data_IF_405255655587
#
_entry.id   IF_405255655587
#
_cell.length_a   1.000
_cell.length_b   1.000
_cell.length_c   1.000
_cell.angle_alpha   90.00
_cell.angle_beta   90.00
_cell.angle_gamma   90.00
#
_symmetry.space_group_name_H-M   'P 1'
#
loop_
_entity.id
_entity.type
_entity.pdbx_description
1 polymer ?
#
# COMPACT_ATOMS: atom_id res chain seq x y z
N UNK A 1 -3.54 -35.46 10.78
CA UNK A 1 -3.99 -34.37 11.40
C UNK A 1 -2.90 -33.77 10.81
N UNK A 2 -3.87 -32.51 9.63
CA UNK A 2 -3.20 -31.25 9.22
C UNK A 2 -3.06 -30.55 10.15
N UNK A 3 -2.28 -29.67 10.39
CA UNK A 3 -2.04 -28.73 11.24
C UNK A 3 -2.03 -27.51 10.78
N UNK A 4 -3.36 -26.80 10.95
CA UNK A 4 -3.32 -25.56 9.97
C UNK A 4 -2.68 -24.29 10.98
N UNK A 5 -1.10 -24.17 10.10
CA UNK A 5 -0.59 -23.04 10.71
C UNK A 5 -1.62 -21.92 11.16
N UNK A 6 -2.21 -21.41 12.15
CA UNK A 6 -3.52 -20.34 12.15
C UNK A 6 -2.04 -19.18 12.04
N UNK A 7 -2.04 -18.80 10.72
CA UNK A 7 -1.58 -17.33 10.57
C UNK A 7 -1.83 -16.04 11.85
N UNK A 8 -1.35 -16.05 12.34
CA UNK A 8 -1.73 -15.02 13.49
C UNK A 8 -0.74 -14.10 13.84
N UNK A 9 -1.04 -12.13 13.21
CA UNK A 9 -0.58 -11.37 13.36
C UNK A 9 -0.96 -10.81 14.52
N UNK A 10 -0.17 -10.33 15.46
CA UNK A 10 -0.24 -9.54 16.56
C UNK A 10 -0.85 -7.66 16.31
N UNK A 11 -1.87 -7.81 16.66
CA UNK A 11 -2.65 -6.35 16.40
C UNK A 11 -1.39 -5.04 16.66
N UNK A 12 -0.52 -5.53 17.74
CA UNK A 12 0.34 -4.10 17.72
C UNK A 12 1.71 -4.23 16.62
N UNK A 13 1.81 -5.35 15.81
CA UNK A 13 2.67 -5.84 14.42
C UNK A 13 1.72 -4.78 14.02
N UNK A 14 0.40 -4.86 13.65
CA UNK A 14 -0.03 -4.36 12.19
C UNK A 14 -0.28 -3.21 12.51
N UNK A 15 -0.51 -2.66 13.88
CA UNK A 15 -0.92 -1.17 14.08
C UNK A 15 0.76 -0.07 13.76
N UNK A 16 1.75 -0.63 14.24
CA UNK A 16 2.73 -0.43 13.72
C UNK A 16 3.56 -0.75 12.94
N UNK A 17 3.33 -1.49 11.91
CA UNK A 17 3.57 -1.48 10.49
C UNK A 17 2.48 -0.60 9.85
N UNK A 18 1.19 -0.20 10.23
CA UNK A 18 0.67 0.74 9.31
C UNK A 18 0.85 2.23 9.77
N UNK A 19 1.38 2.76 11.30
CA UNK A 19 1.89 4.06 11.51
C UNK A 19 3.57 3.93 10.42
N UNK A 20 3.95 2.83 10.14
CA UNK A 20 5.53 3.72 8.95
C UNK A 20 4.82 2.95 7.68
N UNK A 21 4.06 2.33 7.56
CA UNK A 21 3.82 2.62 5.84
C UNK A 21 2.67 3.66 5.18
N UNK A 22 1.88 3.94 6.24
CA UNK A 22 0.82 4.93 5.94
C UNK A 22 0.97 6.39 5.75
N UNK A 23 2.39 7.06 5.77
CA UNK A 23 3.03 8.25 5.29
C UNK A 23 3.96 8.10 3.77
N UNK A 24 3.89 6.88 3.47
CA UNK A 24 4.37 6.60 2.28
C UNK A 24 3.14 6.45 0.67
N UNK A 25 2.04 6.10 1.58
CA UNK A 25 1.12 5.59 0.73
C UNK A 25 -0.03 7.15 0.24
N UNK A 26 -0.62 7.12 -0.77
CA UNK A 26 -1.12 8.72 -0.62
C UNK A 26 -2.54 8.65 -1.88
N UNK A 27 -2.97 9.06 -1.94
CA UNK A 27 -4.35 9.15 -2.71
C UNK A 27 -3.57 10.20 -3.64
N UNK A 28 -4.58 9.81 -5.10
CA UNK A 28 -4.90 10.54 -6.47
C UNK A 28 -5.74 11.14 -6.42
N UNK A 29 -5.97 12.32 -6.80
CA UNK A 29 -7.72 12.91 -7.24
C UNK A 29 -6.95 13.59 -8.88
N UNK A 30 -8.04 13.11 -9.36
CA UNK A 30 -8.05 13.76 -11.01
C UNK A 30 -9.52 14.73 -10.91
N UNK A 31 -8.96 15.92 -11.30
CA UNK A 31 -10.21 16.81 -11.37
C UNK A 31 -10.36 17.68 -12.89
N UNK A 32 -11.39 17.69 -13.52
CA UNK A 32 -11.52 18.75 -14.92
C UNK A 32 -11.95 19.89 -14.21
N UNK A 33 -13.02 20.42 -15.68
CA UNK A 33 -13.18 21.81 -15.36
C UNK A 33 -14.52 21.90 -14.54
N UNK A 34 -15.26 20.49 -14.46
CA UNK A 34 -16.58 20.21 -13.68
C UNK A 34 -16.59 19.84 -12.32
N UNK A 35 -15.39 19.32 -11.99
CA UNK A 35 -15.00 19.00 -10.76
C UNK A 35 -14.02 17.51 -10.64
N UNK A 36 -13.95 16.92 -9.42
CA UNK A 36 -14.06 15.85 -9.14
C UNK A 36 -14.24 14.50 -10.28
N UNK A 37 -13.24 13.93 -10.66
CA UNK A 37 -13.56 13.12 -12.03
C UNK A 37 -13.31 11.84 -11.49
N UNK A 38 -12.09 11.17 -10.78
CA UNK A 38 -11.98 10.06 -10.02
C UNK A 38 -10.39 9.98 -9.13
N UNK A 39 -10.13 9.16 -8.86
CA UNK A 39 -9.62 8.80 -7.70
C UNK A 39 -8.77 7.68 -7.90
N UNK A 40 -7.55 7.38 -7.32
CA UNK A 40 -6.54 6.18 -7.10
C UNK A 40 -5.61 6.37 -5.78
N UNK A 41 -4.80 4.94 -5.84
CA UNK A 41 -4.05 5.17 -5.22
C UNK A 41 -2.26 5.45 -5.44
N UNK A 42 -1.55 5.57 -5.01
CA UNK A 42 0.13 6.15 -4.97
C UNK A 42 0.72 5.47 -4.35
N UNK A 43 2.02 5.71 -4.46
CA UNK A 43 3.45 5.60 -3.08
C UNK A 43 4.39 5.88 -3.25
N UNK A 44 4.79 6.99 -2.65
CA UNK A 44 6.35 7.80 -2.85
C UNK A 44 7.54 6.97 -2.91
N UNK A 45 8.34 7.01 -3.83
CA UNK A 45 9.23 6.01 -4.24
C UNK A 45 10.94 6.61 -4.02
N UNK A 46 10.32 8.09 -3.80
CA UNK A 46 11.68 9.11 -3.45
C UNK A 46 11.14 10.60 -3.22
N UNK A 47 12.31 11.14 -2.19
CA UNK A 47 11.67 11.88 -1.44
C UNK A 47 13.12 12.78 -1.46
N UNK A 48 13.06 14.15 -1.29
CA UNK A 48 14.10 15.01 -1.43
C UNK A 48 13.10 16.35 -0.59
N UNK A 49 14.12 17.42 -0.12
CA UNK A 49 13.21 18.72 0.21
C UNK A 49 12.92 19.85 -0.56
N UNK A 50 13.12 19.05 -1.66
CA UNK A 50 12.34 19.85 -2.93
C UNK A 50 11.31 18.60 -3.81
N UNK A 51 11.39 17.94 -3.71
CA UNK A 51 10.15 17.09 -4.82
C UNK A 51 9.98 16.16 -4.27
N UNK A 52 9.36 15.47 -4.19
CA UNK A 52 8.77 13.90 -3.97
C UNK A 52 8.40 13.04 -5.78
N UNK A 53 8.80 11.88 -5.98
CA UNK A 53 8.06 10.57 -6.58
C UNK A 53 6.97 9.95 -6.62
N UNK A 54 6.27 9.99 -7.02
CA UNK A 54 4.90 9.23 -6.45
C UNK A 54 4.80 8.24 -7.35
N UNK A 55 4.62 6.76 -7.38
CA UNK A 55 4.53 6.08 -8.46
C UNK A 55 3.07 5.33 -8.45
N UNK A 56 2.76 5.27 -9.07
CA UNK A 56 0.90 4.46 -9.61
C UNK A 56 0.71 3.52 -11.01
N UNK A 57 -0.13 3.23 -11.61
CA UNK A 57 -0.71 2.41 -12.95
C UNK A 57 -0.60 3.73 -13.64
N UNK A 58 -0.09 3.37 -14.97
CA UNK A 58 -0.32 4.78 -16.03
C UNK A 58 -1.65 4.94 -16.37
N UNK A 59 -2.35 4.06 -16.60
CA UNK A 59 -3.65 4.00 -16.45
C UNK A 59 -4.76 5.08 -16.03
N UNK A 60 -4.33 5.30 -14.63
CA UNK A 60 -4.93 6.57 -13.63
C UNK A 60 -4.84 7.62 -14.40
N UNK A 61 -3.73 7.87 -14.95
CA UNK A 61 -3.50 9.38 -15.73
C UNK A 61 -3.72 9.78 -16.88
N UNK A 62 -5.33 10.60 -17.28
CA UNK A 62 -5.52 11.14 -18.34
C UNK A 62 -5.27 12.31 -18.66
N UNK A 63 -5.11 12.60 -20.14
CA UNK A 63 -4.76 13.58 -20.39
C UNK A 63 -6.24 14.94 -20.62
N UNK A 64 -5.81 16.15 -20.51
CA UNK A 64 -6.54 17.20 -19.99
C UNK A 64 -7.58 17.76 -18.56
N UNK A 65 -7.02 16.36 -17.31
CA UNK A 65 -7.25 16.25 -16.07
C UNK A 65 -6.27 16.95 -15.36
N UNK A 66 -6.70 17.86 -14.19
CA UNK A 66 -5.40 18.19 -13.11
C UNK A 66 -5.37 16.89 -12.33
N UNK A 67 -4.13 16.75 -12.03
CA UNK A 67 -3.62 15.22 -10.98
C UNK A 67 -3.09 15.97 -9.88
N UNK A 68 -4.04 15.66 -8.25
CA UNK A 68 -3.39 16.04 -7.62
C UNK A 68 -3.24 14.95 -6.28
N UNK A 69 -1.71 14.87 -5.55
CA UNK A 69 -1.86 14.11 -4.25
C UNK A 69 -2.06 14.57 -3.28
N UNK A 70 -2.42 13.95 -2.42
CA UNK A 70 -3.15 14.24 -1.38
C UNK A 70 -2.57 13.03 -0.55
N UNK A 71 -1.85 13.25 0.92
CA UNK A 71 -0.80 12.93 1.73
C UNK A 71 -1.57 12.14 3.04
N UNK A 72 -1.54 11.56 3.68
CA UNK A 72 -2.09 10.90 4.51
C UNK A 72 -1.61 11.80 6.10
N UNK A 73 -1.01 13.26 5.91
CA UNK A 73 -1.78 14.25 6.93
C UNK A 73 -2.68 15.71 6.80
N UNK A 74 -3.25 14.81 5.41
CA UNK A 74 -4.66 15.66 5.07
C UNK A 74 -3.88 16.95 3.83
N UNK A 75 -3.12 16.94 3.84
CA UNK A 75 -1.96 18.32 2.68
C UNK A 75 -2.28 17.53 1.15
N UNK A 76 -2.11 18.45 0.68
CA UNK A 76 -2.54 18.10 -1.02
C UNK A 76 -1.45 18.94 -1.41
N UNK A 77 -0.88 18.56 -2.79
CA UNK A 77 -0.06 19.03 -4.15
C UNK A 77 -0.41 18.98 -5.07
N UNK A 78 -0.48 19.65 -5.97
CA UNK A 78 -0.46 19.20 -7.52
C UNK A 78 0.43 18.22 -7.81
N UNK A 79 0.43 17.73 -8.94
CA UNK A 79 1.65 16.92 -9.80
C UNK A 79 1.35 16.51 -10.88
N UNK A 80 2.64 16.70 -11.49
CA UNK A 80 2.71 16.51 -12.80
C UNK A 80 3.69 15.02 -13.31
N UNK A 81 3.17 14.92 -14.43
CA UNK A 81 3.69 13.47 -15.31
C UNK A 81 5.13 13.57 -15.12
N UNK A 82 5.62 13.05 -14.67
CA UNK A 82 7.04 12.74 -15.16
C UNK A 82 7.29 11.57 -16.03
N UNK A 83 6.97 10.43 -15.59
CA UNK A 83 7.32 9.17 -16.50
C UNK A 83 5.81 9.01 -16.94
N UNK A 84 5.53 8.60 -18.04
CA UNK A 84 3.98 8.99 -18.42
C UNK A 84 3.37 7.25 -17.97
N UNK A 85 4.82 6.74 -18.84
CA UNK A 85 4.26 4.90 -18.66
C UNK A 85 5.79 4.44 -18.72
N UNK A 86 5.98 3.08 -17.73
CA UNK A 86 7.19 2.32 -17.71
C UNK A 86 6.88 1.41 -18.56
N UNK A 87 7.84 0.64 -19.30
CA UNK A 87 7.30 -0.77 -19.58
C UNK A 87 6.57 -1.90 -18.76
N UNK A 88 6.72 -1.49 -17.73
CA UNK A 88 5.66 -2.58 -17.05
C UNK A 88 4.52 -1.70 -16.40
N UNK A 89 4.30 -0.61 -16.64
CA UNK A 89 2.95 -0.16 -16.99
C UNK A 89 2.80 0.72 -15.65
N UNK A 90 3.90 1.63 -15.21
CA UNK A 90 3.63 2.20 -13.83
C UNK A 90 3.86 3.63 -14.84
N UNK A 91 3.03 4.86 -13.78
CA UNK A 91 3.33 6.11 -13.90
C UNK A 91 4.16 6.74 -12.91
N UNK A 92 5.20 7.67 -13.01
CA UNK A 92 5.92 8.44 -12.22
C UNK A 92 5.14 9.45 -12.13
N UNK A 93 4.83 10.34 -10.75
CA UNK A 93 4.32 11.81 -10.79
C UNK A 93 5.46 12.47 -9.99
N UNK A 94 5.79 13.85 -9.99
CA UNK A 94 6.73 14.58 -9.77
C UNK A 94 5.81 15.27 -9.16
N UNK A 95 6.05 15.77 -7.86
CA UNK A 95 5.10 16.34 -6.57
C UNK A 95 6.40 17.71 -6.51
N UNK A 96 6.29 19.09 -6.01
CA UNK A 96 6.92 19.92 -5.31
C UNK A 96 7.03 20.00 -3.66
N UNK A 97 8.10 19.82 -3.17
CA UNK A 97 7.68 19.69 -1.57
C UNK A 97 8.03 21.55 -1.36
N UNK A 98 6.83 22.02 -0.23
CA UNK A 98 7.30 23.29 0.06
C UNK A 98 8.04 23.83 1.01
N UNK A 99 9.10 24.66 1.07
CA UNK A 99 10.02 24.72 2.95
C UNK A 99 9.26 24.59 3.92
N UNK A 100 9.74 23.84 4.70
CA UNK A 100 9.53 23.66 6.51
C UNK A 100 8.72 21.88 6.14
N UNK A 101 8.12 21.52 4.60
CA UNK A 101 7.14 20.59 5.13
C UNK A 101 8.36 19.10 5.02
N UNK A 102 7.91 18.18 5.52
CA UNK A 102 8.85 16.95 5.74
C UNK A 102 7.99 15.77 5.05
N UNK A 103 8.32 15.62 3.89
CA UNK A 103 7.91 14.79 3.20
C UNK A 103 8.97 13.36 3.10
N UNK A 104 9.60 13.20 3.35
CA UNK A 104 10.24 12.21 3.48
C UNK A 104 10.06 10.31 3.87
N UNK A 105 9.44 9.80 2.87
CA UNK A 105 8.78 8.89 3.35
C UNK A 105 8.86 7.61 2.33
N UNK A 106 9.86 7.88 1.31
CA UNK A 106 9.61 6.48 0.59
C UNK A 106 9.70 5.27 0.78
N UNK A 107 9.27 4.58 0.43
CA UNK A 107 9.28 3.28 0.29
C UNK A 107 10.47 2.27 0.37
N UNK A 108 10.57 1.39 0.85
CA UNK A 108 11.43 0.38 0.36
C UNK A 108 10.85 -0.44 -0.53
N UNK A 109 11.76 -1.36 -1.63
CA UNK A 109 11.46 -2.26 -2.52
C UNK A 109 12.06 -3.72 -2.07
N UNK A 110 11.26 -4.81 -2.25
CA UNK A 110 11.66 -6.27 -1.95
C UNK A 110 12.56 -5.97 -3.59
N UNK A 111 13.87 -6.64 -3.44
CA UNK A 111 14.11 -7.35 -3.97
C UNK A 111 13.79 -9.15 -4.69
N UNK A 112 13.28 -9.55 -4.05
CA UNK A 112 13.15 -10.84 -4.49
C UNK A 112 11.56 -11.12 -4.64
N UNK A 113 10.87 -12.13 -5.30
CA UNK A 113 9.47 -12.33 -5.72
C UNK A 113 9.18 -13.01 -4.65
N UNK A 114 7.81 -12.37 -4.41
CA UNK A 114 6.76 -12.65 -3.84
C UNK A 114 6.67 -14.24 -3.38
N UNK A 115 6.48 -15.13 -1.93
CA UNK A 115 6.47 -16.43 -1.55
C UNK A 115 4.85 -16.01 -0.70
N UNK A 116 4.80 -17.31 -1.06
CA UNK A 116 3.03 -17.71 -0.13
C UNK A 116 3.77 -16.89 1.03
N UNK A 117 3.41 -15.68 1.42
CA UNK A 117 3.46 -15.22 2.86
C UNK A 117 2.25 -13.85 2.83
N UNK A 118 2.07 -13.68 4.65
CA UNK A 118 1.43 -12.81 4.58
C UNK A 118 1.67 -11.39 3.81
N UNK A 119 0.75 -10.30 3.85
CA UNK A 119 1.19 -9.07 3.22
C UNK A 119 0.08 -7.95 3.46
N UNK A 120 0.61 -7.23 3.32
CA UNK A 120 -0.82 -5.84 3.30
C UNK A 120 -0.72 -4.75 2.49
N UNK A 121 -2.07 -4.23 2.41
CA UNK A 121 -2.27 -3.15 1.72
C UNK A 121 -2.55 -1.71 2.42
N UNK A 122 -2.38 -0.50 2.20
CA UNK A 122 -3.35 0.78 2.59
C UNK A 122 -3.97 1.04 0.99
N UNK A 123 -5.00 1.30 0.91
CA UNK A 123 -5.62 2.15 -0.50
C UNK A 123 -7.23 2.77 0.14
N UNK A 124 -7.35 3.69 -0.78
CA UNK A 124 -8.38 3.94 -0.99
C UNK A 124 -9.80 3.72 -1.91
N UNK A 125 -10.60 3.16 -1.36
CA UNK A 125 -11.53 1.86 -1.96
C UNK A 125 -12.78 3.08 -2.44
N UNK A 126 -13.12 3.65 -1.60
CA UNK A 126 -14.32 5.22 -1.78
C UNK A 126 -13.69 6.56 -1.68
N UNK A 127 -14.47 7.28 -2.31
CA UNK A 127 -14.11 9.10 -2.40
C UNK A 127 -14.12 9.31 -1.19
N UNK A 128 -15.28 9.17 -0.17
CA UNK A 128 -15.77 10.39 0.92
C UNK A 128 -15.25 9.07 2.18
N UNK A 129 -13.93 8.19 2.33
CA UNK A 129 -13.64 7.36 3.12
C UNK A 129 -12.09 7.49 3.26
N UNK A 130 -11.85 7.29 4.57
CA UNK A 130 -10.58 6.95 4.80
C UNK A 130 -9.72 5.73 3.88
N UNK A 131 -8.05 6.32 3.84
CA UNK A 131 -8.15 4.46 3.42
C UNK A 131 -7.93 3.59 3.69
N UNK A 132 -8.24 2.75 3.36
CA UNK A 132 -7.93 1.45 4.24
C UNK A 132 -6.84 0.36 4.74
N UNK A 133 -6.83 0.16 5.56
CA UNK A 133 -5.42 -1.19 5.63
C UNK A 133 -6.49 -2.30 5.42
N UNK A 134 -5.53 -3.11 4.74
CA UNK A 134 -5.96 -4.36 4.13
C UNK A 134 -4.99 -6.00 4.63
N UNK A 135 -5.17 -6.27 5.46
CA UNK A 135 -4.39 -7.72 5.05
C UNK A 135 -4.76 -9.01 4.53
N UNK A 136 -3.74 -9.74 3.66
CA UNK A 136 -3.79 -10.86 3.45
C UNK A 136 -3.07 -11.93 3.22
N UNK A 137 -3.00 -12.74 2.29
CA UNK A 137 -2.02 -13.73 1.89
C UNK A 137 -1.68 -14.01 0.21
N UNK A 138 -0.52 -13.99 0.13
CA UNK A 138 -0.08 -14.26 -1.57
C UNK A 138 -0.70 -15.46 -1.60
N UNK A 139 -1.84 -16.02 -2.51
CA UNK A 139 -2.04 -17.53 -2.89
C UNK A 139 -1.14 -17.97 -3.91
N UNK A 140 -0.96 -17.25 -4.72
CA UNK A 140 0.08 -18.32 -5.71
C UNK A 140 0.98 -17.10 -6.38
N UNK A 141 2.23 -17.54 -5.68
CA UNK A 141 3.24 -16.87 -5.94
C UNK A 141 4.01 -16.50 -7.12
N UNK A 142 3.66 -17.31 -8.28
CA UNK A 142 4.33 -17.13 -9.53
C UNK A 142 2.45 -17.59 -10.43
N UNK A 143 2.45 -16.49 -11.37
CA UNK A 143 1.12 -16.29 -12.42
C UNK A 143 1.34 -17.33 -13.18
N UNK A 144 2.14 -18.44 -13.28
CA UNK A 144 1.89 -19.71 -14.41
C UNK A 144 0.72 -20.06 -14.09
N UNK A 145 -0.31 -20.28 -15.29
CA UNK A 145 -1.47 -21.08 -15.54
C UNK A 145 -1.06 -22.08 -16.10
N UNK A 146 -0.78 -23.43 -15.88
CA UNK A 146 -1.17 -24.30 -16.60
C UNK A 146 -2.55 -24.76 -16.97
N UNK A 147 -2.65 -25.18 -18.51
CA UNK A 147 -3.65 -25.48 -18.86
C UNK A 147 -4.30 -27.34 -19.03
N UNK A 148 -5.27 -27.28 -18.58
CA UNK A 148 -5.41 -28.88 -18.91
C UNK A 148 -4.77 -29.73 -20.01
N UNK A 149 -4.65 -29.39 -20.92
CA UNK A 149 -3.48 -29.41 -21.89
C UNK A 149 -1.81 -29.91 -21.78
N UNK A 150 -1.58 -29.16 -20.01
CA UNK A 150 -0.17 -29.27 -19.36
C UNK A 150 0.62 -28.54 -20.50
N UNK A 151 0.11 -27.29 -21.28
CA UNK A 151 0.59 -26.00 -21.43
C UNK A 151 0.87 -25.47 -20.34
N UNK A 152 1.91 -24.66 -20.32
CA UNK A 152 2.11 -23.54 -19.33
C UNK A 152 2.12 -22.40 -19.87
N UNK A 153 1.21 -21.32 -19.52
CA UNK A 153 0.78 -20.13 -20.13
C UNK A 153 1.95 -19.21 -19.11
N UNK A 154 2.78 -18.84 -19.70
CA UNK A 154 4.51 -17.95 -19.03
C UNK A 154 3.96 -16.12 -19.27
N UNK A 155 3.04 -16.15 -19.88
CA UNK A 155 2.63 -14.21 -19.92
C UNK A 155 2.55 -13.63 -18.43
N UNK A 156 2.39 -14.43 -17.35
CA UNK A 156 1.66 -13.55 -16.22
C UNK A 156 2.92 -14.13 -15.06
N UNK A 157 3.55 -14.75 -15.13
CA UNK A 157 5.08 -15.33 -14.70
C UNK A 157 5.73 -14.35 -13.97
N UNK A 158 5.69 -12.77 -13.97
CA UNK A 158 6.18 -11.73 -13.49
C UNK A 158 5.23 -11.26 -12.52
N UNK A 159 3.67 -11.85 -12.42
CA UNK A 159 2.67 -11.83 -11.58
C UNK A 159 2.56 -12.81 -10.07
N UNK A 160 1.90 -12.22 -9.34
CA UNK A 160 1.30 -13.00 -8.44
C UNK A 160 0.08 -12.69 -7.67
N UNK A 161 -0.85 -13.80 -7.25
CA UNK A 161 -1.59 -13.83 -7.16
C UNK A 161 -1.89 -13.85 -5.59
N UNK A 162 -2.94 -12.46 -4.50
CA UNK A 162 -2.85 -12.45 -3.72
C UNK A 162 -4.82 -12.26 -3.58
N UNK A 163 -4.70 -12.64 -2.16
CA UNK A 163 -6.43 -11.93 -1.34
C UNK A 163 -5.87 -11.33 -0.48
N UNK A 164 -7.01 -10.36 -0.18
CA UNK A 164 -7.25 -8.84 0.50
C UNK A 164 -8.71 -8.06 0.68
N UNK A 165 -8.68 -8.27 1.58
CA UNK A 165 -10.88 -8.06 2.05
C UNK A 165 -10.86 -6.49 1.30
N UNK A 166 -11.71 -6.19 0.18
CA UNK A 166 -12.33 -4.44 0.12
C UNK A 166 -13.24 -4.42 -0.25
N UNK A 167 -14.12 -3.26 0.72
CA UNK A 167 -15.64 -2.85 0.91
C UNK A 167 -16.71 -4.23 0.59
N UNK A 168 -18.14 -3.80 0.59
CA UNK A 168 -18.85 -4.48 0.85
C UNK A 168 -19.20 -5.21 -0.88
N UNK A 169 -20.29 -6.23 -1.38
CA UNK A 169 -20.83 -6.31 -2.66
C UNK A 169 -21.83 -5.06 -3.09
N UNK A 170 -21.21 -4.63 -4.47
CA UNK A 170 -21.86 -3.69 -5.11
C UNK A 170 -21.57 -2.75 -6.15
N UNK A 171 -20.35 -2.44 -5.71
CA UNK A 171 -19.65 -1.03 -6.82
C UNK A 171 -18.40 -1.97 -7.59
N UNK A 172 -18.43 -2.16 -8.28
CA UNK A 172 -17.43 -2.38 -9.28
C UNK A 172 -16.40 -1.83 -9.99
N UNK A 173 -17.15 -0.26 -9.68
CA UNK A 173 -16.16 0.91 -9.96
C UNK A 173 -15.34 0.98 -9.21
N UNK A 174 -15.19 1.01 -7.62
CA UNK A 174 -14.42 1.04 -6.68
C UNK A 174 -13.28 -0.48 -6.99
N UNK A 175 -13.22 -1.35 -7.56
CA UNK A 175 -11.89 -2.53 -7.55
C UNK A 175 -10.80 -2.00 -8.47
N UNK A 176 -11.49 -0.69 -9.63
CA UNK A 176 -10.35 -0.12 -10.05
C UNK A 176 -9.33 0.93 -9.52
N UNK A 177 -9.88 1.27 -8.59
CA UNK A 177 -9.12 2.28 -7.60
C UNK A 177 -7.52 1.68 -6.81
N UNK A 178 -7.81 0.45 -6.73
CA UNK A 178 -6.89 -0.11 -6.01
C UNK A 178 -5.46 -0.93 -7.02
N UNK A 179 -5.68 -0.57 -8.32
CA UNK A 179 -4.95 -0.78 -9.76
C UNK A 179 -3.74 0.16 -9.04
N UNK A 180 -2.63 0.34 -9.25
CA UNK A 180 -1.50 1.05 -8.33
C UNK A 180 -0.91 1.02 -7.53
N UNK A 181 -1.88 0.76 -6.53
CA UNK A 181 -1.14 0.55 -4.97
C UNK A 181 -0.47 -0.40 -5.06
N UNK A 182 0.54 -0.20 -3.90
CA UNK A 182 1.51 -1.08 -3.48
C UNK A 182 0.97 -2.28 -2.39
N UNK A 183 1.95 -3.57 -2.36
CA UNK A 183 1.83 -4.54 -2.25
C UNK A 183 2.72 -4.43 -1.09
N UNK A 184 2.79 -4.90 0.60
CA UNK A 184 3.74 -4.57 1.06
C UNK A 184 3.72 -6.38 1.77
N UNK A 185 5.13 -6.52 2.08
CA UNK A 185 5.57 -7.50 3.59
C UNK A 185 5.12 -6.86 4.67
N UNK A 186 5.06 -8.00 5.82
CA UNK A 186 4.70 -7.63 7.15
C UNK A 186 6.03 -6.73 7.46
N UNK A 187 7.31 -6.81 6.82
CA UNK A 187 8.60 -6.27 7.07
C UNK A 187 8.36 -4.34 6.48
N UNK A 188 7.28 -4.15 5.91
CA UNK A 188 6.97 -2.58 5.04
C UNK A 188 8.07 -2.52 3.29
N UNK A 189 7.92 -3.52 3.37
CA UNK A 189 8.60 -3.80 1.76
C UNK A 189 7.99 -3.72 0.96
N UNK A 190 7.72 -3.26 -0.51
CA UNK A 190 6.46 -3.18 -1.65
C UNK A 190 7.37 -4.11 -2.27
N UNK A 191 6.30 -5.47 -1.93
CA UNK A 191 6.87 -6.50 -3.05
C UNK A 191 6.34 -6.84 -4.37
N UNK A 192 4.90 -5.78 -4.58
CA UNK A 192 4.96 -5.28 -5.89
C UNK A 192 3.41 -4.38 -6.05
N UNK A 193 2.79 -3.97 -7.06
CA UNK A 193 1.94 -3.38 -7.33
C UNK A 193 0.68 -3.59 -7.86
N UNK A 194 -0.36 -3.57 -7.82
CA UNK A 194 -1.81 -4.20 -7.65
C UNK A 194 -2.10 -3.89 -9.75
N UNK A 195 -2.14 -4.88 -10.43
CA UNK A 195 -2.31 -4.81 -11.57
C UNK A 195 -3.22 -4.85 -12.32
N UNK A 196 -4.21 -6.07 -11.47
CA UNK A 196 -5.81 -6.18 -11.99
C UNK A 196 -6.43 -6.60 -10.59
N UNK A 197 -7.69 -6.52 -10.68
CA UNK A 197 -8.56 -6.95 -9.59
C UNK A 197 -9.57 -7.81 -10.48
N UNK A 198 -10.11 -9.07 -9.80
CA UNK A 198 -11.09 -10.04 -10.61
C UNK A 198 -12.41 -10.01 -10.39
N UNK A 199 -12.94 -9.15 -11.69
CA UNK A 199 -14.18 -8.98 -11.28
C UNK A 199 -15.25 -10.25 -10.99
N UNK A 200 -15.90 -10.41 -9.78
CA UNK A 200 -16.88 -11.44 -9.64
C UNK A 200 -16.17 -12.20 -8.42
N UNK A 201 -15.16 -12.02 -8.22
CA UNK A 201 -13.97 -13.01 -7.52
C UNK A 201 -13.66 -12.11 -6.05
N UNK A 202 -14.43 -12.06 -5.28
CA UNK A 202 -13.90 -11.25 -4.01
C UNK A 202 -13.02 -11.01 -2.99
N UNK A 203 -12.09 -10.54 -3.55
CA UNK A 203 -10.81 -10.90 -3.05
C UNK A 203 -9.32 -11.51 -3.57
N UNK A 204 -9.74 -11.65 -4.52
CA UNK A 204 -8.58 -12.37 -5.62
C UNK A 204 -8.32 -10.95 -6.05
N UNK A 205 -6.70 -10.16 -6.51
CA UNK A 205 -6.09 -9.59 -6.93
C UNK A 205 -4.70 -10.23 -7.29
N UNK A 206 -4.28 -10.02 -8.66
CA UNK A 206 -2.98 -10.09 -8.99
C UNK A 206 -2.16 -8.67 -8.94
N UNK A 207 -1.07 -8.79 -8.62
CA UNK A 207 0.09 -7.56 -8.23
C UNK A 207 1.16 -8.24 -9.28
N UNK A 208 2.46 -7.08 -9.97
CA UNK A 208 3.37 -7.58 -10.64
C UNK A 208 4.58 -7.28 -9.53
N UNK A 209 5.32 -8.22 -9.07
CA UNK A 209 6.67 -8.53 -8.29
C UNK A 209 7.34 -7.08 -8.47
N UNK A 210 7.73 -6.52 -7.19
CA UNK A 210 8.88 -5.24 -7.83
C UNK A 210 10.34 -6.21 -8.39
N UNK A 211 10.34 -7.13 -7.94
CA UNK A 211 11.94 -7.41 -8.56
C UNK A 211 11.97 -7.78 -9.99
N UNK A 212 10.84 -7.68 -10.87
CA UNK A 212 10.62 -7.81 -12.43
C UNK A 212 10.83 -6.07 -12.99
N UNK A 213 10.44 -4.82 -11.70
CA UNK A 213 10.47 -3.84 -12.65
C UNK A 213 11.42 -2.69 -11.83
N UNK A 214 11.91 -3.03 -10.65
CA UNK A 214 12.33 -2.32 -9.82
C UNK A 214 13.56 -1.69 -10.78
N UNK A 215 15.07 -2.53 -11.30
CA UNK A 215 15.84 -2.30 -11.85
C UNK A 215 15.80 -0.92 -13.43
N UNK A 216 14.64 -1.63 -13.75
CA UNK A 216 14.43 -0.32 -15.17
C UNK A 216 13.58 0.64 -14.26
N UNK A 217 12.84 0.81 -13.14
CA UNK A 217 12.13 1.72 -12.88
C UNK A 217 13.04 2.88 -12.20
N UNK A 218 14.73 2.45 -11.73
CA UNK A 218 15.46 3.26 -11.37
C UNK A 218 16.26 3.52 -12.36
N UNK A 219 16.61 2.77 -13.43
CA UNK A 219 17.08 3.59 -14.67
C UNK A 219 16.74 4.74 -15.19
N UNK A 220 14.95 4.69 -15.44
CA UNK A 220 14.71 5.60 -16.02
C UNK A 220 14.36 6.72 -15.12
N UNK A 221 14.12 6.28 -13.99
CA UNK A 221 14.21 7.71 -12.73
C UNK A 221 15.71 8.23 -13.24
N UNK A 222 16.53 7.40 -12.77
CA UNK A 222 17.86 7.96 -12.91
C UNK A 222 18.53 8.71 -14.46
N UNK A 223 17.75 8.63 -15.15
CA UNK A 223 18.27 8.91 -16.73
C UNK A 223 17.52 10.38 -16.09
N UNK A 224 15.94 10.77 -15.79
CA UNK A 224 15.83 12.22 -15.78
C UNK A 224 16.47 12.73 -14.35
N UNK A 225 16.42 12.34 -13.73
CA UNK A 225 16.85 12.58 -12.27
C UNK A 225 18.32 12.29 -12.05
N UNK A 226 19.40 12.75 -12.26
CA UNK A 226 20.90 12.42 -12.23
C UNK A 226 20.94 12.04 -10.57
N UNK A 227 21.70 11.30 -10.09
CA UNK A 227 21.92 10.71 -8.99
C UNK A 227 21.22 10.34 -7.75
N UNK A 228 19.83 9.95 -8.55
CA UNK A 228 18.67 9.00 -7.72
C UNK A 228 18.85 7.78 -7.82
N UNK A 229 18.36 6.89 -6.29
CA UNK A 229 18.68 5.53 -6.36
C UNK A 229 17.36 5.03 -5.63
N UNK A 230 16.68 4.02 -5.94
CA UNK A 230 15.44 3.88 -4.68
C UNK A 230 15.56 2.98 -4.21
N UNK A 231 14.90 3.16 -3.28
CA UNK A 231 15.59 2.35 -2.18
C UNK A 231 15.10 1.00 -1.95
N UNK A 232 16.23 0.02 -1.88
CA UNK A 232 16.02 -1.40 -1.55
C UNK A 232 15.99 -2.07 -0.18
N UNK A 233 15.29 -2.62 0.44
CA UNK A 233 15.35 -3.34 1.61
C UNK A 233 16.27 -4.40 1.51
N UNK A 234 16.83 -4.81 2.60
CA UNK A 234 17.29 -5.85 3.27
C UNK A 234 16.43 -7.25 3.12
N UNK A 235 16.57 -8.46 2.15
CA UNK A 235 15.91 -9.63 2.02
C UNK A 235 15.81 -9.80 3.45
N UNK A 236 14.74 -10.33 4.17
CA UNK A 236 14.46 -10.95 5.27
C UNK A 236 15.55 -12.11 5.05
N UNK A 237 16.19 -12.06 6.41
CA UNK A 237 17.88 -12.51 6.68
C UNK A 237 16.74 -14.27 7.04
N UNK A 238 17.09 -15.57 6.24
CA UNK A 238 16.81 -16.59 6.55
C UNK A 238 16.03 -17.41 7.84
N UNK A 239 15.49 -17.67 8.24
CA UNK A 239 14.78 -18.71 9.61
C UNK A 239 16.27 -18.40 10.70
N UNK A 240 16.06 -17.55 11.98
CA UNK A 240 17.07 -17.32 12.62
C UNK A 240 17.14 -16.16 13.34
N UNK A 241 16.21 -15.18 13.53
CA UNK A 241 15.84 -14.26 14.33
C UNK A 241 15.32 -14.54 15.26
N UNK A 242 16.06 -14.65 16.26
CA UNK A 242 15.59 -14.96 17.58
C UNK A 242 14.31 -13.79 18.28
N UNK A 243 13.00 -14.40 18.39
CA UNK A 243 11.96 -13.28 19.13
C UNK A 243 12.96 -12.67 20.00
N UNK A 244 13.06 -11.22 19.89
CA UNK A 244 13.67 -10.46 21.42
C UNK A 244 12.37 -10.26 21.94
N UNK A 245 12.42 -10.97 23.55
CA UNK A 245 11.14 -10.77 24.67
C UNK A 245 11.50 -9.26 25.12
N UNK A 246 11.27 -8.73 24.76
CA UNK A 246 11.35 -7.05 25.34
C UNK A 246 10.92 -7.48 26.92
N UNK A 247 11.74 -8.40 27.91
CA UNK A 247 11.31 -7.56 29.24
C UNK A 247 11.50 -6.55 29.70
N UNK A 248 10.25 -6.37 30.61
CA UNK A 248 10.24 -4.71 30.97
C UNK A 248 10.56 -4.68 32.00
N UNK A 249 11.84 -4.20 32.09
CA UNK A 249 12.58 -3.32 33.35
C UNK A 249 13.18 -1.74 32.72
N UNK A 250 11.89 -0.81 33.32
CA UNK A 250 12.48 0.69 33.83
C UNK A 250 11.51 1.16 34.66
N UNK A 251 11.66 1.35 35.88
CA UNK A 251 10.77 2.40 36.71
C UNK A 251 10.77 3.72 36.49
N UNK A 252 9.28 4.24 36.26
CA UNK A 252 8.77 5.93 36.14
C UNK A 252 7.59 5.61 36.99
N UNK A 253 7.65 6.82 37.46
CA UNK A 253 6.69 7.46 38.71
C UNK A 253 4.99 7.45 38.03
N UNK A 254 4.32 7.29 39.08
CA UNK A 254 3.04 6.45 39.70
C UNK A 254 2.05 7.51 39.11
N UNK A 255 2.20 9.03 38.89
CA UNK A 255 1.32 9.84 39.00
C UNK A 255 1.17 10.62 37.52
N UNK A 256 1.55 10.34 36.62
CA UNK A 256 2.12 10.83 35.42
C UNK A 256 0.83 9.80 34.03
N UNK A 257 0.82 8.61 34.62
CA UNK A 257 0.15 7.59 34.42
C UNK A 257 -1.32 7.56 34.03
N UNK A 258 -1.76 8.27 35.04
CA UNK A 258 -3.46 7.71 35.40
C UNK A 258 -3.96 9.14 34.76
N UNK A 259 -3.47 10.05 34.26
CA UNK A 259 -4.30 11.20 33.66
C UNK A 259 -4.18 10.67 31.54
N UNK A 260 -2.61 10.43 31.88
CA UNK A 260 -2.42 9.62 30.16
C UNK A 260 -3.43 8.76 29.94
N UNK A 261 -4.22 7.27 30.86
CA UNK A 261 -4.99 6.46 30.67
C UNK A 261 -6.34 6.40 30.93
N UNK A 262 -6.64 8.39 31.21
CA UNK A 262 -7.60 8.32 31.42
C UNK A 262 -8.46 9.45 30.49
N UNK A 263 -7.40 10.21 29.97
CA UNK A 263 -7.55 10.86 28.25
C UNK A 263 -7.32 9.50 27.25
N UNK A 264 -6.71 8.90 27.21
CA UNK A 264 -7.02 7.17 26.23
C UNK A 264 -8.29 6.75 26.26
N UNK A 265 -8.65 6.90 27.93
CA UNK A 265 -10.07 5.66 27.83
C UNK A 265 -11.15 7.03 27.13
N UNK A 266 -11.49 7.90 27.57
CA UNK A 266 -12.22 9.08 26.57
C UNK A 266 -12.58 8.81 25.34
N UNK A 267 -10.86 8.99 24.94
CA UNK A 267 -10.95 8.88 23.41
C UNK A 267 -11.40 7.21 22.78
N UNK A 268 -11.04 6.27 23.39
CA UNK A 268 -11.81 4.88 23.59
C UNK A 268 -12.45 4.62 23.16
N UNK A 269 -13.59 5.54 24.79
CA UNK A 269 -15.01 5.10 24.53
C UNK A 269 -15.85 5.84 23.45
N UNK A 270 -15.36 6.95 22.76
CA UNK A 270 -15.50 7.35 21.81
C UNK A 270 -15.64 6.74 20.61
N UNK A 271 -14.38 6.24 20.16
CA UNK A 271 -14.20 5.35 19.07
C UNK A 271 -15.14 4.06 19.50
N UNK A 272 -14.98 3.55 20.47
CA UNK A 272 -16.28 2.19 20.77
C UNK A 272 -17.34 2.48 19.96
N UNK A 273 -18.11 3.74 20.64
CA UNK A 273 -19.70 3.98 20.44
C UNK A 273 -20.01 3.56 18.52
N UNK A 274 -18.52 4.26 18.26
CA UNK A 274 -18.55 4.26 16.25
C UNK A 274 -18.17 2.97 15.79
N UNK A 275 -17.85 2.32 16.35
CA UNK A 275 -17.50 0.64 15.94
C UNK A 275 -18.68 -0.14 15.91
N UNK A 276 -19.26 0.18 17.14
CA UNK A 276 -20.48 -0.88 17.38
C UNK A 276 -21.76 -0.07 16.48
N UNK A 277 -21.51 0.70 15.90
CA UNK A 277 -22.51 1.33 15.31
C UNK A 277 -22.42 0.98 13.57
N UNK A 278 -21.22 0.78 13.30
CA UNK A 278 -21.08 -0.34 12.07
C UNK A 278 -21.26 -1.92 12.33
N UNK A 279 -21.10 -2.42 13.07
CA UNK A 279 -21.45 -3.70 13.41
C UNK A 279 -23.03 -4.29 13.96
N UNK A 280 -23.83 -2.73 14.62
CA UNK A 280 -25.57 -3.41 14.90
C UNK A 280 -26.05 -2.45 13.53
N UNK A 281 -26.15 -3.70 12.67
CA UNK A 281 -27.10 -3.55 11.61
C UNK A 281 -28.62 -3.37 11.79
N UNK A 282 -29.43 -2.12 11.75
CA UNK A 282 -30.11 -2.04 12.14
C UNK A 282 -31.47 -3.07 10.70
N UNK A 283 -32.10 -4.03 10.92
CA UNK A 283 -32.87 -4.94 10.03
C UNK A 283 -33.99 -4.42 9.87
N UNK A 284 -34.10 -4.05 8.83
CA UNK A 284 -34.93 -3.95 7.63
C UNK A 284 -34.57 -4.91 5.87
#
# INVERSE_FOLDING_TARGET
MVNYESITCDKVVLDNLYGEIAKSVVTIKRYNRTGLVNFATGFIIYATRSEVLVCTDHTVLKQGEDTYVYYSDGTARQAFEFIKRTPCGHAILLVSVQPGERRQYPVSFSTVQAKREEICMIARVNHDGDPGFMSGIVVAPSGKIMLRSGRVITRHEKKFALTCPHGRRGNVVAEGNLIGAAVFTLSGLVVGTIDSVVSGCFGLKFARHSSFFLDELNRMVHKELKKVSLSRGATPLSRGSKVVHVGSTSKRSHEGQTNVAAEKRAKYAAIRHRMEDWCGGSSW
#
